data_IF_072877935879
#
_entry.id   IF_072877935879
#
_cell.length_a   1.000
_cell.length_b   1.000
_cell.length_c   1.000
_cell.angle_alpha   90.00
_cell.angle_beta   90.00
_cell.angle_gamma   90.00
#
_symmetry.space_group_name_H-M   'P 1'
#
loop_
_entity.id
_entity.type
_entity.pdbx_description
1 polymer ?
#
# COMPACT_ATOMS: atom_id res chain seq x y z
N UNK A 1 8.75 5.76 0.87
CA UNK A 1 8.89 4.21 2.12
C UNK A 1 10.73 3.71 2.28
N UNK A 2 11.66 3.38 1.06
CA UNK A 2 12.37 2.90 2.34
C UNK A 2 13.33 3.66 2.70
N UNK A 3 13.65 5.34 2.16
CA UNK A 3 13.95 6.27 3.07
C UNK A 3 13.47 7.15 4.06
N UNK A 4 12.29 6.37 4.54
CA UNK A 4 11.48 6.57 5.90
C UNK A 4 11.80 5.41 6.42
N UNK A 5 11.90 4.32 6.27
CA UNK A 5 12.28 3.40 6.95
C UNK A 5 14.20 3.54 7.74
N UNK A 6 14.68 4.48 6.83
CA UNK A 6 16.25 4.37 7.29
C UNK A 6 16.07 5.55 8.19
N UNK A 7 14.89 6.24 8.59
CA UNK A 7 14.88 7.06 9.85
C UNK A 7 13.83 6.29 10.76
N UNK A 8 13.40 5.22 11.24
CA UNK A 8 12.79 4.69 11.71
C UNK A 8 14.05 4.02 13.18
N UNK A 9 13.49 4.01 14.18
CA UNK A 9 14.95 3.54 15.67
C UNK A 9 15.82 2.47 15.01
N UNK A 10 16.38 2.49 15.22
CA UNK A 10 17.40 1.34 15.63
C UNK A 10 17.41 0.27 16.94
N UNK A 11 16.19 -0.36 16.92
CA UNK A 11 15.64 -1.40 17.80
C UNK A 11 14.96 -2.36 17.30
N UNK A 12 14.12 -2.90 18.19
CA UNK A 12 13.26 -4.41 17.75
C UNK A 12 12.08 -3.79 17.35
N UNK A 13 11.53 -2.79 17.35
CA UNK A 13 10.37 -2.04 17.31
C UNK A 13 10.27 -1.59 16.08
N UNK A 14 11.66 -0.93 15.55
CA UNK A 14 11.62 0.03 14.29
C UNK A 14 11.93 -0.77 12.92
N UNK A 15 12.74 -1.86 13.71
CA UNK A 15 13.02 -3.71 12.32
C UNK A 15 11.90 -3.78 12.31
N UNK A 16 11.17 -4.20 13.13
CA UNK A 16 9.75 -5.06 12.90
C UNK A 16 8.76 -3.92 11.99
N UNK A 17 8.54 -3.12 12.00
CA UNK A 17 7.90 -1.67 11.59
C UNK A 17 8.27 -1.54 10.40
N UNK A 18 9.62 -1.47 9.80
CA UNK A 18 10.40 -1.44 8.50
C UNK A 18 9.86 -2.52 7.76
N UNK A 19 10.20 -3.65 8.45
CA UNK A 19 9.86 -4.88 7.52
C UNK A 19 8.64 -5.39 6.69
N UNK A 20 7.77 -4.71 7.88
CA UNK A 20 6.12 -4.71 7.69
C UNK A 20 5.83 -4.17 6.49
N UNK A 21 6.11 -2.70 6.77
CA UNK A 21 6.01 -1.62 5.70
C UNK A 21 7.03 -1.85 4.47
N UNK A 22 7.74 -2.19 4.39
CA UNK A 22 8.39 -2.52 3.06
C UNK A 22 8.27 -3.57 2.22
N UNK A 23 7.40 -4.64 2.81
CA UNK A 23 7.12 -5.91 2.57
C UNK A 23 5.76 -5.22 1.39
N UNK A 24 4.53 -4.67 2.23
CA UNK A 24 4.05 -4.39 2.09
C UNK A 24 3.32 -3.28 0.90
N UNK A 25 4.11 -2.39 0.88
CA UNK A 25 4.56 -1.05 0.22
C UNK A 25 4.62 -1.85 -1.63
N UNK A 26 6.18 -2.64 -1.31
CA UNK A 26 6.52 -3.26 -2.18
C UNK A 26 5.69 -4.51 -2.80
N UNK A 27 4.77 -5.03 -2.69
CA UNK A 27 3.41 -5.42 -2.96
C UNK A 27 2.78 -4.84 -3.72
N UNK A 28 1.97 -3.58 -3.13
CA UNK A 28 1.40 -2.96 -4.04
C UNK A 28 1.68 -2.73 -5.24
N UNK A 29 3.37 -2.32 -5.90
CA UNK A 29 3.45 -2.13 -7.30
C UNK A 29 4.24 -3.35 -7.93
N UNK A 30 4.07 -4.29 -7.33
CA UNK A 30 4.38 -5.70 -7.81
C UNK A 30 3.19 -6.44 -8.23
N UNK A 31 2.23 -6.20 -7.32
CA UNK A 31 0.80 -6.66 -7.49
C UNK A 31 0.18 -5.85 -8.74
N UNK A 32 0.22 -4.84 -8.65
CA UNK A 32 0.07 -3.85 -9.82
C UNK A 32 0.29 -3.96 -11.01
N UNK A 33 1.53 -4.28 -11.27
CA UNK A 33 2.04 -4.59 -12.47
C UNK A 33 1.57 -6.10 -12.73
N UNK A 34 1.48 -6.87 -11.71
CA UNK A 34 0.73 -7.72 -12.28
C UNK A 34 -0.46 -8.20 -12.59
N UNK A 35 -1.43 -7.36 -12.28
CA UNK A 35 -2.29 -7.17 -12.62
C UNK A 35 -2.79 -6.71 -14.37
N UNK A 36 -1.53 -5.47 -14.40
CA UNK A 36 -1.49 -4.90 -15.71
C UNK A 36 -1.57 -6.49 -16.84
N UNK A 37 -0.99 -7.79 -16.75
CA UNK A 37 -0.49 -8.67 -17.73
C UNK A 37 -1.76 -9.74 -17.14
N UNK A 38 -2.93 -9.13 -16.81
CA UNK A 38 -4.07 -9.74 -16.63
C UNK A 38 -4.37 -10.69 -17.96
N UNK A 39 -4.65 -12.06 -17.70
CA UNK A 39 -4.91 -12.58 -18.65
C UNK A 39 -6.82 -12.77 -19.11
N UNK A 40 -7.44 -12.54 -18.69
CA UNK A 40 -8.84 -11.91 -18.59
C UNK A 40 -9.34 -10.92 -17.14
N UNK A 41 -10.61 -10.50 -17.90
CA UNK A 41 -11.10 -9.56 -16.52
C UNK A 41 -10.87 -10.04 -14.99
N UNK A 42 -11.29 -11.80 -14.92
CA UNK A 42 -11.79 -11.65 -13.44
C UNK A 42 -10.42 -12.06 -12.85
N UNK A 43 -9.05 -11.99 -13.45
CA UNK A 43 -7.97 -12.18 -13.57
C UNK A 43 -7.70 -10.69 -12.67
N UNK A 44 -7.95 -9.82 -13.96
CA UNK A 44 -7.42 -8.16 -13.44
C UNK A 44 -8.32 -7.74 -12.01
N UNK A 45 -9.35 -8.35 -11.92
CA UNK A 45 -10.25 -8.08 -10.46
C UNK A 45 -9.40 -8.40 -9.42
N UNK A 46 -9.25 -9.66 -9.37
CA UNK A 46 -8.48 -10.39 -8.30
C UNK A 46 -7.55 -10.02 -7.78
N UNK A 47 -6.16 -9.51 -8.85
CA UNK A 47 -5.11 -8.84 -8.76
C UNK A 47 -5.33 -7.55 -8.52
N UNK A 48 -6.04 -6.78 -8.69
CA UNK A 48 -6.79 -5.38 -7.90
C UNK A 48 -6.61 -5.49 -6.83
N UNK A 49 -7.88 -6.46 -6.23
CA UNK A 49 -8.41 -6.65 -4.80
C UNK A 49 -7.14 -6.82 -4.15
N UNK A 50 -6.04 -7.48 -4.61
CA UNK A 50 -4.38 -7.97 -3.53
C UNK A 50 -4.02 -6.28 -3.52
N UNK A 51 -3.90 -5.47 -4.96
CA UNK A 51 -3.36 -4.38 -4.64
C UNK A 51 -4.22 -3.13 -3.51
N UNK A 52 -5.39 -3.50 -3.36
CA UNK A 52 -6.08 -2.66 -2.81
C UNK A 52 -5.74 -3.18 -1.16
N UNK A 53 -5.44 -4.15 -0.60
CA UNK A 53 -5.15 -4.73 1.11
C UNK A 53 -4.17 -4.15 0.91
N UNK A 54 -3.17 -4.36 0.12
CA UNK A 54 -1.72 -4.24 0.18
C UNK A 54 -1.36 -2.16 0.31
N UNK A 55 -2.25 -1.55 -0.26
CA UNK A 55 -2.24 -0.33 -0.12
C UNK A 55 -2.83 -0.26 1.06
N UNK A 56 -4.01 -0.17 1.41
CA UNK A 56 -4.56 -0.12 2.96
C UNK A 56 -3.63 -0.41 3.67
N UNK A 57 -2.96 -2.08 3.98
CA UNK A 57 -1.80 -2.18 4.91
C UNK A 57 -0.85 -1.28 5.14
N UNK A 58 -0.10 -0.82 3.55
CA UNK A 58 0.60 0.18 3.61
C UNK A 58 0.36 1.34 4.23
N UNK A 59 -0.73 1.99 4.21
CA UNK A 59 -1.13 2.92 4.74
C UNK A 59 -1.52 2.73 6.32
N UNK A 60 -2.31 1.76 6.95
CA UNK A 60 -2.39 1.54 8.38
C UNK A 60 -0.76 1.66 9.28
N UNK A 61 0.01 0.87 7.98
CA UNK A 61 1.60 0.97 8.97
C UNK A 61 2.17 2.27 8.99
N UNK A 62 1.79 3.07 8.29
CA UNK A 62 2.31 4.91 8.07
C UNK A 62 1.61 5.39 9.33
N UNK A 63 -0.15 5.14 9.31
CA UNK A 63 -0.27 5.45 10.28
C UNK A 63 0.28 5.35 11.67
N UNK A 64 0.25 4.08 11.81
CA UNK A 64 0.53 3.29 12.90
C UNK A 64 2.00 3.86 13.62
N UNK A 65 2.91 4.18 12.99
CA UNK A 65 4.40 4.78 12.96
C UNK A 65 4.36 6.25 13.15
N UNK A 66 3.37 7.12 12.49
CA UNK A 66 3.11 8.58 13.19
C UNK A 66 2.45 8.55 14.12
N UNK A 67 1.24 7.80 14.43
CA UNK A 67 0.46 7.95 15.94
C UNK A 67 1.43 7.85 17.12
N UNK A 68 2.77 6.47 17.03
CA UNK A 68 3.51 5.61 17.85
C UNK A 68 4.99 6.81 18.09
N UNK A 69 4.88 8.07 16.79
CA UNK A 69 5.58 9.08 17.03
C UNK A 69 7.34 8.29 16.89
N UNK A 70 7.14 7.26 16.07
CA UNK A 70 8.74 6.71 15.76
C UNK A 70 9.35 7.37 14.77
N UNK A 71 8.71 8.34 14.21
CA UNK A 71 9.61 9.61 13.29
C UNK A 71 8.95 10.59 13.32
N UNK A 72 9.48 11.88 13.60
CA UNK A 72 9.05 13.71 13.10
C UNK A 72 9.60 14.03 12.01
N UNK A 73 9.04 13.64 10.62
CA UNK A 73 9.41 13.98 9.03
C UNK A 73 8.16 14.28 8.29
N UNK A 74 8.32 15.64 7.44
CA UNK A 74 7.33 16.28 6.72
C UNK A 74 6.70 14.71 5.73
N UNK A 75 8.12 14.09 5.36
CA UNK A 75 8.14 13.20 4.57
C UNK A 75 7.30 11.95 4.69
N UNK A 76 6.95 11.74 6.14
CA UNK A 76 6.19 10.94 6.93
C UNK A 76 4.41 11.16 6.20
N UNK A 77 4.07 12.36 6.65
CA UNK A 77 2.56 13.05 6.29
C UNK A 77 2.56 13.09 4.70
N UNK A 78 3.38 13.09 3.72
CA UNK A 78 3.52 13.05 2.84
C UNK A 78 3.20 11.87 2.30
N UNK A 79 3.69 10.75 2.58
CA UNK A 79 3.30 9.41 2.50
C UNK A 79 1.85 9.11 3.13
N UNK A 80 1.68 9.20 4.18
CA UNK A 80 0.74 8.96 4.61
C UNK A 80 -0.88 9.73 3.65
N UNK A 81 -0.82 10.98 3.11
CA UNK A 81 -1.65 11.14 2.14
C UNK A 81 -1.35 10.25 0.91
N UNK A 82 -0.52 10.05 0.48
CA UNK A 82 -0.14 9.13 -0.80
C UNK A 82 -0.50 8.17 -0.60
N UNK A 83 -0.67 7.53 0.52
CA UNK A 83 -1.25 5.66 0.90
C UNK A 83 -2.47 5.73 0.78
N UNK A 84 -3.04 6.95 1.48
CA UNK A 84 -4.74 6.94 1.00
C UNK A 84 -5.10 7.48 -0.41
N UNK A 85 -4.43 8.18 -0.89
CA UNK A 85 -4.76 8.47 -2.00
C UNK A 85 -4.88 7.16 -3.00
N UNK A 86 -3.67 6.40 -3.20
CA UNK A 86 -3.85 5.25 -3.91
C UNK A 86 -4.79 4.06 -3.53
N UNK A 87 -4.54 3.74 -2.02
CA UNK A 87 -6.04 2.80 -1.50
C UNK A 87 -7.26 3.65 -1.88
N UNK A 88 -7.78 4.36 -2.43
CA UNK A 88 -9.42 5.11 -3.01
C UNK A 88 -8.98 5.48 -4.31
N UNK A 89 -7.85 5.18 -5.70
CA UNK A 89 -7.70 5.01 -6.17
C UNK A 89 -8.19 3.42 -7.11
N UNK A 90 -7.11 2.51 -6.16
CA UNK A 90 -7.40 0.98 -6.36
C UNK A 90 -8.76 0.61 -5.92
N UNK A 91 -9.35 1.36 -5.08
CA UNK A 91 -11.13 0.65 -4.62
C UNK A 91 -12.09 1.52 -6.05
N UNK A 92 -11.59 2.39 -6.25
CA UNK A 92 -12.65 2.82 -7.50
C UNK A 92 -12.40 1.88 -8.67
N UNK A 93 -10.73 1.68 -8.66
CA UNK A 93 -10.62 0.68 -9.88
C UNK A 93 -11.51 -0.83 -9.92
N UNK A 94 -11.18 -1.35 -8.69
CA UNK A 94 -12.18 -2.69 -8.21
C UNK A 94 -13.58 -2.27 -8.45
N UNK A 95 -14.03 -1.71 -8.34
CA UNK A 95 -15.38 -0.97 -8.17
C UNK A 95 -16.21 -1.00 -9.65
N UNK A 96 -15.25 -0.30 -10.24
CA UNK A 96 -15.22 -0.01 -11.67
C UNK A 96 -15.48 -1.02 -13.20
N UNK A 97 -14.04 -1.91 -12.76
CA UNK A 97 -14.00 -3.26 -12.88
C UNK A 97 -14.80 -4.10 -12.56
N UNK A 98 -15.43 -4.81 -11.52
CA UNK A 98 -16.67 -4.86 -11.15
C UNK A 98 -17.90 -5.25 -12.02
N UNK A 99 -17.68 -4.13 -11.85
CA UNK A 99 -18.92 -2.99 -12.51
C UNK A 99 -19.05 -3.63 -14.09
N UNK A 100 -17.83 -3.77 -15.04
CA UNK A 100 -17.58 -4.29 -16.00
C UNK A 100 -18.35 -5.31 -16.66
N UNK A 101 -18.39 -6.28 -15.77
CA UNK A 101 -18.44 -8.05 -15.91
C UNK A 101 -19.73 -7.81 -15.78
N UNK A 102 -20.30 -7.03 -15.18
CA UNK A 102 -21.83 -7.45 -14.96
C UNK A 102 -22.87 -7.02 -16.20
N UNK A 103 -22.61 -6.29 -17.25
CA UNK A 103 -22.97 -5.89 -18.38
C UNK A 103 -22.52 -7.28 -19.59
#
# INVERSE_FOLDING_TARGET
IIKLCELLPRNSIGFEFSKQLIRSAGSVGANYRASVRAKFKADFIYKIQIVLEEADESHYWLEVIQEAGLVDSPALNELVREANELTAIFAATDKTAKSNTKK
#
